data_IF_745132011978
#
_entry.id   IF_745132011978
#
_cell.length_a   1.000
_cell.length_b   1.000
_cell.length_c   1.000
_cell.angle_alpha   90.00
_cell.angle_beta   90.00
_cell.angle_gamma   90.00
#
_symmetry.space_group_name_H-M   'P 1'
#
loop_
_entity.id
_entity.type
_entity.pdbx_description
1 polymer ?
#
# COMPACT_ATOMS: atom_id res chain seq x y z
N UNK A 1 -12.82 -6.36 -17.15
CA UNK A 1 -11.30 -6.64 -17.12
C UNK A 1 -10.29 -6.00 -16.10
N UNK A 2 -9.12 -7.08 -15.36
CA UNK A 2 -8.36 -5.67 -14.53
C UNK A 2 -7.05 -5.42 -14.81
N UNK A 3 -6.84 -6.02 -16.18
CA UNK A 3 -5.67 -5.63 -17.00
C UNK A 3 -4.97 -3.75 -16.93
N UNK A 4 -6.37 -3.02 -16.87
CA UNK A 4 -6.39 -1.81 -16.53
C UNK A 4 -5.03 -1.19 -15.02
N UNK A 5 -5.99 -1.99 -14.23
CA UNK A 5 -5.18 -2.05 -12.95
C UNK A 5 -3.65 -2.50 -12.48
N UNK A 6 -3.71 -3.56 -13.24
CA UNK A 6 -2.36 -4.18 -13.01
C UNK A 6 -0.75 -3.32 -13.92
N UNK A 7 -1.59 -2.76 -14.79
CA UNK A 7 -0.58 -1.88 -15.38
C UNK A 7 -0.38 -0.60 -14.87
N UNK A 8 -1.23 0.05 -14.25
CA UNK A 8 -1.15 1.23 -13.10
C UNK A 8 -0.25 0.80 -12.22
N UNK A 9 -0.39 -0.33 -11.30
CA UNK A 9 0.22 -0.68 -10.33
C UNK A 9 1.97 -0.88 -10.84
N UNK A 10 2.47 -1.43 -12.02
CA UNK A 10 3.41 -1.82 -12.65
C UNK A 10 3.97 -0.37 -12.73
N UNK A 11 3.07 0.48 -13.14
CA UNK A 11 4.08 2.11 -13.66
C UNK A 11 4.40 2.43 -12.05
N UNK A 12 3.63 2.27 -11.39
CA UNK A 12 4.29 2.82 -9.68
C UNK A 12 5.19 2.36 -9.43
N UNK A 13 5.12 0.54 -9.26
CA UNK A 13 6.75 0.19 -9.27
C UNK A 13 7.36 0.36 -9.86
N UNK A 14 7.63 0.84 -11.16
CA UNK A 14 8.83 1.54 -11.73
C UNK A 14 9.01 3.50 -11.39
N UNK A 15 7.67 4.03 -11.40
CA UNK A 15 8.17 5.10 -10.27
C UNK A 15 9.26 5.53 -9.14
N UNK A 16 8.59 4.29 -7.91
CA UNK A 16 9.35 3.63 -7.13
C UNK A 16 10.83 3.00 -7.56
N UNK A 17 11.30 2.29 -8.55
CA UNK A 17 12.37 1.86 -8.64
C UNK A 17 13.38 2.90 -9.15
N UNK A 18 12.90 4.07 -9.96
CA UNK A 18 13.63 5.12 -10.46
C UNK A 18 14.20 5.92 -9.66
N UNK A 19 15.59 5.23 -9.59
CA UNK A 19 16.90 6.13 -7.95
C UNK A 19 17.64 6.79 -9.45
N UNK A 20 17.05 8.01 -9.66
CA UNK A 20 18.31 9.08 -10.18
C UNK A 20 17.66 9.54 -11.61
N UNK A 21 18.16 10.54 -12.23
CA UNK A 21 17.94 11.29 -13.29
C UNK A 21 18.59 10.50 -14.30
N UNK A 22 18.57 9.94 -15.30
CA UNK A 22 19.11 8.88 -16.14
C UNK A 22 18.22 8.70 -17.29
N UNK A 23 18.59 9.31 -18.55
CA UNK A 23 17.43 9.12 -19.24
C UNK A 23 17.27 7.53 -20.12
N UNK A 24 16.20 7.15 -20.72
CA UNK A 24 15.94 5.93 -21.04
C UNK A 24 17.20 5.54 -21.72
N UNK A 25 17.85 4.43 -21.67
CA UNK A 25 18.37 3.70 -22.47
C UNK A 25 17.23 2.91 -23.76
N UNK A 26 17.22 3.51 -25.07
CA UNK A 26 16.58 3.38 -26.17
C UNK A 26 17.23 1.72 -26.56
N UNK A 27 16.30 1.17 -26.93
CA UNK A 27 16.77 -0.94 -27.23
C UNK A 27 15.83 -1.66 -27.20
N UNK A 28 14.74 -1.22 -27.99
CA UNK A 28 13.69 -2.25 -27.85
C UNK A 28 14.03 -2.94 -29.43
N UNK A 29 14.74 -3.61 -29.21
CA UNK A 29 15.10 -4.55 -30.49
C UNK A 29 13.75 -5.60 -30.76
N UNK A 30 13.34 -5.42 -32.30
CA UNK A 30 12.11 -6.13 -32.14
C UNK A 30 12.23 -7.80 -32.98
N UNK A 31 12.31 -8.53 -31.88
CA UNK A 31 12.68 -10.12 -32.10
C UNK A 31 10.83 -11.01 -32.40
N UNK A 32 10.51 -10.91 -33.59
CA UNK A 32 9.52 -11.99 -33.79
C UNK A 32 10.00 -13.59 -33.51
N UNK A 33 9.26 -14.30 -33.18
CA UNK A 33 9.74 -15.23 -32.47
C UNK A 33 8.54 -16.24 -31.89
N UNK A 34 7.22 -16.97 -32.80
CA UNK A 34 6.67 -17.60 -32.58
C UNK A 34 6.77 -18.50 -31.64
N UNK A 35 6.68 -19.29 -30.62
CA UNK A 35 6.61 -20.28 -29.73
C UNK A 35 6.22 -19.95 -28.52
N UNK A 36 5.10 -20.60 -28.18
CA UNK A 36 4.55 -20.68 -27.12
C UNK A 36 5.02 -21.00 -25.26
N UNK A 37 6.17 -20.26 -25.06
CA UNK A 37 6.49 -20.30 -23.81
C UNK A 37 7.34 -18.72 -23.47
N UNK A 38 7.17 -18.33 -21.89
CA UNK A 38 8.07 -17.84 -21.43
C UNK A 38 8.76 -17.63 -20.91
N UNK A 39 10.01 -17.44 -22.05
CA UNK A 39 11.33 -17.23 -21.86
C UNK A 39 11.73 -16.25 -22.62
N UNK A 40 11.59 -14.87 -22.02
CA UNK A 40 12.15 -13.71 -22.18
C UNK A 40 13.03 -13.28 -21.31
N UNK A 41 14.11 -12.75 -21.70
CA UNK A 41 15.20 -12.51 -20.68
C UNK A 41 14.93 -11.19 -19.28
N UNK A 42 14.96 -11.84 -18.09
CA UNK A 42 14.41 -10.37 -17.19
C UNK A 42 14.89 -9.39 -17.56
N UNK A 43 14.37 -7.90 -17.69
CA UNK A 43 14.74 -7.19 -17.69
C UNK A 43 15.06 -6.65 -15.71
N UNK A 44 16.31 -6.55 -15.93
CA UNK A 44 16.99 -5.95 -14.22
C UNK A 44 16.87 -4.85 -14.50
N UNK A 45 15.01 -4.20 -13.68
CA UNK A 45 15.57 -2.72 -13.70
C UNK A 45 16.02 -2.26 -12.30
N UNK A 46 16.39 -1.33 -12.12
CA UNK A 46 17.70 -0.48 -10.53
C UNK A 46 16.96 -1.47 -9.55
N UNK A 47 18.08 -1.34 -8.88
CA UNK A 47 18.36 -1.58 -7.64
C UNK A 47 16.67 -1.19 -7.14
N UNK A 48 15.86 -2.23 -6.33
CA UNK A 48 14.70 -1.94 -5.53
C UNK A 48 15.41 -0.81 -4.09
N UNK A 49 14.44 0.24 -3.93
CA UNK A 49 14.51 0.95 -3.10
C UNK A 49 14.16 -0.54 -1.71
N UNK A 50 15.11 0.66 -0.62
CA UNK A 50 14.63 -0.89 0.81
C UNK A 50 12.90 -0.53 0.90
N UNK A 51 12.68 -1.59 1.13
CA UNK A 51 10.93 -1.82 1.58
C UNK A 51 10.25 -2.13 0.87
N UNK A 52 10.79 -2.09 -1.14
CA UNK A 52 9.95 -1.84 -2.17
C UNK A 52 10.17 -3.44 -2.79
N UNK A 53 9.14 -4.63 -2.79
CA UNK A 53 9.40 -5.60 -3.93
C UNK A 53 10.46 -4.97 -5.08
N UNK A 54 11.35 -5.88 -5.58
CA UNK A 54 11.93 -5.94 -7.04
C UNK A 54 10.84 -6.45 -7.92
N UNK A 55 10.63 -5.62 -9.14
CA UNK A 55 9.82 -6.07 -9.89
C UNK A 55 10.97 -6.77 -11.04
N UNK A 56 10.49 -8.04 -11.42
CA UNK A 56 11.29 -8.68 -12.64
C UNK A 56 10.85 -9.09 -13.90
N UNK A 57 9.25 -9.05 -14.07
CA UNK A 57 8.61 -8.62 -15.25
C UNK A 57 7.21 -8.18 -15.11
N UNK A 58 6.99 -7.65 -16.37
CA UNK A 58 5.65 -7.25 -16.36
C UNK A 58 5.15 -7.31 -18.08
N UNK A 59 4.40 -8.27 -18.60
CA UNK A 59 3.96 -8.54 -19.63
C UNK A 59 2.71 -9.28 -19.73
N UNK A 60 2.48 -9.98 -21.14
CA UNK A 60 1.58 -11.10 -21.54
C UNK A 60 2.15 -12.14 -21.17
N UNK A 61 1.35 -13.15 -20.58
CA UNK A 61 1.28 -14.38 -20.17
C UNK A 61 0.17 -15.30 -20.69
N UNK A 62 0.15 -15.73 -21.75
CA UNK A 62 -1.08 -16.67 -22.76
C UNK A 62 -2.17 -15.44 -22.62
N UNK A 63 -3.18 -15.62 -22.27
CA UNK A 63 -4.64 -14.64 -22.36
C UNK A 63 -4.49 -13.45 -21.49
N UNK A 64 -3.75 -13.62 -20.30
CA UNK A 64 -3.94 -12.64 -19.24
C UNK A 64 -2.39 -11.89 -19.29
N UNK A 65 -1.84 -10.53 -18.51
CA UNK A 65 -1.33 -9.64 -18.21
C UNK A 65 -0.92 -10.49 -16.74
N UNK A 66 0.94 -10.72 -16.70
CA UNK A 66 1.69 -11.09 -15.04
C UNK A 66 2.23 -10.00 -14.73
N UNK A 67 2.38 -9.99 -14.04
CA UNK A 67 3.44 -9.45 -13.02
C UNK A 67 4.38 -9.86 -12.27
N UNK A 68 5.31 -10.14 -12.21
CA UNK A 68 6.61 -11.01 -11.16
C UNK A 68 7.24 -10.31 -10.28
N UNK A 69 7.09 -10.49 -9.38
CA UNK A 69 7.72 -9.75 -8.16
C UNK A 69 8.78 -10.14 -7.15
N UNK A 70 9.37 -9.88 -6.37
CA UNK A 70 10.53 -10.59 -5.45
C UNK A 70 8.99 -11.34 -4.27
N UNK A 71 9.55 -12.71 -3.98
CA UNK A 71 8.83 -13.04 -3.24
C UNK A 71 9.56 -12.76 -1.50
N UNK A 72 8.77 -12.37 -1.02
CA UNK A 72 8.51 -11.71 0.44
C UNK A 72 7.94 -13.19 1.22
N UNK A 73 8.23 -12.49 2.37
CA UNK A 73 7.92 -13.46 4.30
C UNK A 73 6.18 -12.85 4.15
N UNK A 74 5.86 -13.10 5.36
CA UNK A 74 4.17 -13.08 5.83
C UNK A 74 4.17 -11.42 5.99
N UNK A 75 2.67 -11.34 5.63
CA UNK A 75 2.06 -10.29 5.77
C UNK A 75 2.44 -9.89 7.48
N UNK A 76 1.89 -8.49 8.16
CA UNK A 76 1.42 -8.45 9.15
C UNK A 76 0.56 -8.95 9.93
N UNK A 77 -0.24 -8.76 9.13
CA UNK A 77 -1.70 -9.74 9.41
C UNK A 77 -1.53 -11.34 9.85
N UNK A 78 -0.61 -11.98 8.95
CA UNK A 78 -0.30 -12.48 9.08
C UNK A 78 0.39 -13.61 10.74
N UNK A 79 1.57 -12.03 10.88
CA UNK A 79 2.03 -12.68 12.30
C UNK A 79 1.29 -11.41 12.94
N UNK A 80 -0.16 -11.12 13.14
CA UNK A 80 -0.44 -10.65 14.00
C UNK A 80 -1.44 -11.49 14.42
N UNK A 81 -1.82 -13.01 13.65
CA UNK A 81 -2.41 -13.82 14.04
C UNK A 81 -1.48 -14.69 14.73
N UNK A 82 -0.55 -14.97 14.30
CA UNK A 82 0.16 -15.75 15.23
C UNK A 82 0.66 -15.29 16.50
N UNK A 83 0.17 -14.17 16.81
CA UNK A 83 0.60 -13.73 18.15
C UNK A 83 -0.66 -12.87 19.24
N UNK A 84 -1.91 -13.79 18.53
CA UNK A 84 -2.89 -14.08 19.20
C UNK A 84 -3.61 -12.61 19.10
N UNK A 85 -3.56 -12.56 18.24
CA UNK A 85 -3.69 -10.85 17.75
C UNK A 85 -3.47 -9.38 18.55
N UNK A 86 -2.50 -9.83 19.17
CA UNK A 86 -1.95 -8.57 19.86
C UNK A 86 -0.52 -8.47 19.96
N UNK A 87 -0.12 -6.92 19.48
CA UNK A 87 1.71 -6.98 19.68
C UNK A 87 1.67 -6.33 20.55
N UNK A 88 2.97 -6.57 21.32
CA UNK A 88 3.36 -5.50 22.41
C UNK A 88 3.50 -4.00 22.16
N UNK A 89 3.92 -3.40 22.70
CA UNK A 89 4.25 -1.81 22.55
C UNK A 89 5.66 -1.60 21.47
N UNK A 90 6.89 -2.20 21.74
CA UNK A 90 7.89 -2.21 21.18
C UNK A 90 7.85 -3.38 19.87
N UNK A 91 7.11 -3.90 19.62
CA UNK A 91 6.72 -4.15 18.21
C UNK A 91 6.20 -3.45 17.46
N UNK A 92 4.86 -2.90 17.91
CA UNK A 92 4.39 -1.61 17.63
C UNK A 92 5.66 -0.41 17.13
N UNK A 93 6.14 -0.17 17.94
CA UNK A 93 6.96 1.15 17.92
C UNK A 93 7.93 0.79 16.81
N UNK A 94 8.19 -0.26 16.49
CA UNK A 94 9.51 -0.71 15.72
C UNK A 94 9.09 -1.07 14.31
N UNK A 95 7.78 -1.30 14.30
CA UNK A 95 6.96 -1.30 12.99
C UNK A 95 6.79 -0.38 12.64
N UNK A 96 6.26 1.35 13.50
CA UNK A 96 5.75 1.99 13.49
C UNK A 96 6.96 3.21 12.33
N UNK A 97 7.81 2.42 12.78
CA UNK A 97 9.40 3.85 12.72
C UNK A 97 9.28 3.24 10.87
N UNK A 98 9.12 1.90 10.62
CA UNK A 98 9.68 1.45 9.41
C UNK A 98 8.61 1.80 8.67
N UNK A 99 7.25 1.80 8.98
CA UNK A 99 6.18 2.16 8.14
C UNK A 99 6.04 3.90 7.88
N UNK A 100 6.28 4.22 8.76
CA UNK A 100 6.27 5.54 8.48
C UNK A 100 7.37 5.78 7.14
N UNK A 101 9.11 5.86 7.54
CA UNK A 101 9.32 5.86 6.61
C UNK A 101 9.18 4.92 4.88
N UNK A 102 8.63 3.92 4.97
CA UNK A 102 8.14 3.59 3.82
C UNK A 102 7.12 4.58 3.01
N UNK A 103 5.92 5.19 4.14
CA UNK A 103 4.86 6.10 3.71
C UNK A 103 5.49 7.52 3.05
N UNK A 104 6.70 7.95 3.73
CA UNK A 104 7.13 8.90 3.24
C UNK A 104 8.02 9.03 2.04
N UNK A 105 8.95 7.60 1.83
CA UNK A 105 9.65 7.36 0.27
C UNK A 105 8.32 7.49 -0.35
N UNK A 106 7.41 6.81 -0.22
CA UNK A 106 6.12 6.92 -1.15
C UNK A 106 5.52 8.38 -1.78
N UNK A 107 5.52 9.18 -0.54
CA UNK A 107 4.86 10.65 -0.73
C UNK A 107 6.16 11.22 -1.61
N UNK A 108 7.91 10.91 -1.42
CA UNK A 108 8.68 11.81 -2.18
C UNK A 108 8.90 11.18 -3.75
N UNK A 109 7.96 10.09 -4.03
CA UNK A 109 8.03 9.75 -5.54
C UNK A 109 6.67 10.74 -5.83
N UNK A 110 6.16 11.44 -5.34
CA UNK A 110 4.70 12.07 -5.74
C UNK A 110 3.30 11.56 -6.07
N UNK A 111 3.42 10.43 -4.53
CA UNK A 111 2.10 9.02 -4.84
C UNK A 111 1.93 9.18 -3.26
N UNK A 112 0.20 8.72 -3.32
CA UNK A 112 -0.28 8.40 -2.00
C UNK A 112 -0.62 7.28 -2.34
N UNK A 113 -0.99 6.43 -1.20
CA UNK A 113 -0.94 4.85 -1.04
C UNK A 113 -2.55 4.53 -1.36
N UNK A 114 -2.82 5.00 -0.19
CA UNK A 114 -4.85 5.09 -0.02
C UNK A 114 -5.44 3.56 0.26
N UNK A 115 -4.58 2.39 0.34
CA UNK A 115 -4.93 0.85 0.83
C UNK A 115 -3.98 0.56 2.12
N UNK A 116 -3.49 1.18 3.19
CA UNK A 116 -3.15 1.24 4.69
C UNK A 116 -4.20 -0.27 4.94
N UNK A 117 -3.17 -1.06 5.24
CA UNK A 117 -3.99 -2.36 5.55
C UNK A 117 -2.42 -3.18 6.53
N UNK A 118 -2.66 -4.12 7.03
CA UNK A 118 -1.68 -5.13 7.83
C UNK A 118 -0.87 -6.23 6.83
N UNK A 119 -2.01 -6.06 5.65
CA UNK A 119 -2.18 -7.53 4.95
C UNK A 119 -0.66 -6.90 3.52
N UNK A 120 -1.06 -5.69 3.23
CA UNK A 120 -0.27 -4.73 2.39
C UNK A 120 1.10 -4.78 2.89
N UNK A 121 1.59 -5.23 4.17
CA UNK A 121 3.56 -5.03 4.71
C UNK A 121 3.47 -6.38 5.39
N UNK A 122 4.15 -6.71 4.32
CA UNK A 122 5.43 -8.00 4.40
C UNK A 122 6.43 -7.72 4.83
N UNK A 123 7.01 -8.52 5.66
CA UNK A 123 8.51 -8.84 6.11
C UNK A 123 9.48 -9.30 4.88
N UNK A 124 10.39 -9.28 5.02
CA UNK A 124 11.74 -10.23 4.53
C UNK A 124 11.59 -11.54 4.17
N UNK A 125 11.96 -12.63 3.51
CA UNK A 125 12.37 -14.14 4.06
C UNK A 125 12.92 -14.07 5.18
N UNK A 126 12.55 -15.23 5.77
CA UNK A 126 13.47 -16.13 6.84
C UNK A 126 15.00 -16.46 6.15
N UNK A 127 15.88 -15.94 6.63
CA UNK A 127 17.35 -16.70 6.35
C UNK A 127 17.91 -15.25 5.31
N UNK A 128 17.44 -14.31 5.30
CA UNK A 128 17.84 -13.16 4.20
C UNK A 128 18.07 -12.18 4.86
N UNK A 129 18.91 -11.23 4.42
CA UNK A 129 19.75 -9.67 4.91
C UNK A 129 18.54 -8.76 5.51
N UNK A 130 17.45 -8.76 4.61
CA UNK A 130 16.09 -8.47 4.71
C UNK A 130 15.25 -9.08 5.74
N UNK A 131 15.09 -9.89 6.18
CA UNK A 131 14.41 -10.90 7.19
C UNK A 131 13.30 -10.10 8.11
N UNK A 132 13.99 -8.99 8.10
CA UNK A 132 13.31 -7.76 9.77
C UNK A 132 12.87 -6.63 8.62
N UNK A 133 12.95 -6.20 7.86
CA UNK A 133 12.78 -5.03 6.65
C UNK A 133 11.24 -5.03 6.15
N UNK A 134 10.54 -4.21 6.76
CA UNK A 134 9.11 -4.56 6.40
C UNK A 134 9.05 -3.73 4.66
N UNK A 135 8.14 -4.44 3.98
CA UNK A 135 8.06 -3.50 2.48
C UNK A 135 6.19 -3.75 2.30
N UNK A 136 6.69 -2.57 1.63
CA UNK A 136 5.20 -2.19 1.20
C UNK A 136 4.58 -3.19 -0.53
N UNK A 137 3.14 -3.37 -0.37
CA UNK A 137 3.04 -4.02 -1.80
C UNK A 137 1.88 -3.37 -2.29
N UNK A 138 1.10 -3.89 -3.56
CA UNK A 138 -0.20 -4.03 -3.49
C UNK A 138 0.02 -2.14 -3.81
N UNK A 139 0.14 -1.81 -5.35
CA UNK A 139 -0.45 -0.32 -5.41
C UNK A 139 -1.55 0.04 -6.55
N UNK A 140 -2.24 -1.19 -6.35
CA UNK A 140 -3.33 -1.24 -7.37
C UNK A 140 -4.45 0.10 -6.86
N UNK A 141 -4.19 0.94 -5.73
CA UNK A 141 -4.96 1.66 -5.44
C UNK A 141 -4.01 3.26 -5.41
N UNK A 142 -2.99 2.92 -5.40
CA UNK A 142 -1.98 4.21 -5.24
C UNK A 142 -2.21 5.25 -6.36
N UNK A 143 -1.68 6.63 -6.19
CA UNK A 143 -2.40 7.76 -6.98
C UNK A 143 -1.13 9.02 -6.92
N UNK A 144 -0.78 9.54 -8.13
CA UNK A 144 -0.10 10.96 -7.94
C UNK A 144 -0.81 11.90 -7.03
N UNK A 145 -0.31 12.58 -6.51
CA UNK A 145 -0.75 14.32 -5.66
C UNK A 145 0.11 15.02 -5.78
N UNK A 146 0.87 15.14 -6.67
CA UNK A 146 1.33 16.00 -7.09
C UNK A 146 1.56 15.84 -8.80
N UNK A 147 0.83 16.52 -9.78
CA UNK A 147 0.62 16.79 -10.99
C UNK A 147 1.90 16.84 -11.72
N UNK A 148 2.28 15.96 -12.41
CA UNK A 148 3.63 15.34 -13.19
C UNK A 148 3.87 16.93 -13.92
N UNK A 149 3.12 17.39 -14.62
CA UNK A 149 3.49 18.46 -15.50
C UNK A 149 3.60 20.18 -15.19
N UNK A 150 2.14 20.07 -14.21
CA UNK A 150 2.09 21.56 -13.42
C UNK A 150 3.42 21.57 -12.10
N UNK A 151 3.35 20.46 -11.65
CA UNK A 151 4.06 20.28 -10.09
C UNK A 151 3.51 20.78 -9.15
N UNK A 152 2.27 21.15 -9.31
CA UNK A 152 0.80 21.13 -8.21
C UNK A 152 0.46 19.82 -7.73
N UNK A 153 -0.03 20.11 -6.01
CA UNK A 153 -0.77 19.42 -5.59
C UNK A 153 -2.45 19.53 -5.99
N UNK A 154 -2.56 18.14 -6.06
CA UNK A 154 -4.25 18.00 -6.65
C UNK A 154 -4.73 19.24 -5.77
N UNK A 155 -5.96 19.36 -6.35
CA UNK A 155 -7.14 20.09 -6.14
C UNK A 155 -8.01 19.43 -5.10
N UNK A 156 -8.04 20.12 -4.19
CA UNK A 156 -9.55 19.70 -3.13
C UNK A 156 -10.59 19.03 -4.17
N UNK A 157 -11.37 18.25 -3.48
CA UNK A 157 -12.80 17.27 -4.24
C UNK A 157 -13.15 17.02 -3.51
N UNK A 158 -14.41 16.81 -3.39
CA UNK A 158 -15.61 15.69 -2.67
C UNK A 158 -16.31 15.25 -3.35
N UNK A 159 -17.42 14.49 -2.86
CA UNK A 159 -17.95 13.22 -3.37
C UNK A 159 -17.39 12.34 -4.62
N UNK A 160 -16.24 11.82 -3.57
CA UNK A 160 -15.56 10.56 -4.22
C UNK A 160 -15.93 9.37 -3.68
N UNK A 161 -15.68 8.22 -4.70
CA UNK A 161 -16.21 7.02 -4.08
C UNK A 161 -15.35 6.37 -3.02
N UNK A 162 -15.84 5.70 -2.21
CA UNK A 162 -15.05 5.10 -1.20
C UNK A 162 -14.44 3.95 -1.80
N UNK A 163 -12.83 3.99 -1.68
CA UNK A 163 -11.91 3.17 -2.04
C UNK A 163 -11.37 2.99 -0.92
N UNK A 164 -10.74 1.78 -0.74
CA UNK A 164 -9.72 1.12 -0.10
C UNK A 164 -10.44 1.15 1.09
N UNK A 165 -10.22 0.04 2.57
CA UNK A 165 -10.18 -0.38 3.84
C UNK A 165 -11.24 0.05 4.87
N UNK A 166 -12.24 0.31 4.77
CA UNK A 166 -13.50 0.49 5.93
C UNK A 166 -12.66 0.68 7.43
N UNK A 167 -12.00 -0.13 7.50
CA UNK A 167 -11.57 -0.25 9.44
C UNK A 167 -10.15 0.45 9.48
N UNK A 168 -9.33 1.23 8.29
CA UNK A 168 -8.34 1.89 8.38
C UNK A 168 -8.50 3.45 7.99
N UNK A 169 -9.00 3.44 6.77
CA UNK A 169 -9.00 4.43 5.71
C UNK A 169 -9.49 5.55 6.97
N UNK A 170 -9.17 6.61 6.39
CA UNK A 170 -9.56 7.95 7.33
C UNK A 170 -10.92 8.63 7.39
N UNK A 171 -11.04 9.35 8.59
CA UNK A 171 -12.43 10.36 8.61
C UNK A 171 -12.61 10.70 7.17
N UNK A 172 -11.71 11.69 6.58
CA UNK A 172 -12.11 12.27 5.23
C UNK A 172 -12.17 11.70 3.99
N UNK A 173 -11.84 10.27 4.25
CA UNK A 173 -12.11 9.32 2.99
C UNK A 173 -13.59 8.82 3.38
N UNK A 174 -14.11 8.55 4.50
CA UNK A 174 -15.43 8.09 4.85
C UNK A 174 -16.48 9.56 4.43
N UNK A 175 -15.88 10.75 4.57
CA UNK A 175 -16.62 11.63 4.05
C UNK A 175 -16.83 12.40 2.56
N UNK A 176 -15.86 11.03 1.76
CA UNK A 176 -15.90 11.11 0.16
C UNK A 176 -14.72 12.27 -0.10
N UNK A 177 -14.36 12.73 0.52
CA UNK A 177 -12.75 13.87 0.05
C UNK A 177 -11.92 13.06 -0.51
N UNK A 178 -11.38 13.97 -1.41
CA UNK A 178 -10.09 13.61 -1.82
C UNK A 178 -9.16 13.45 -1.06
N UNK A 179 -8.49 12.12 -1.37
CA UNK A 179 -7.49 11.62 -0.42
C UNK A 179 -6.21 12.61 -0.39
N UNK A 180 -5.16 12.94 0.26
CA UNK A 180 -3.94 13.15 0.18
C UNK A 180 -2.65 12.32 1.09
N UNK A 181 -1.88 12.83 1.26
CA UNK A 181 -0.70 12.18 2.50
C UNK A 181 -1.40 12.19 3.43
N UNK A 182 -2.19 13.19 4.06
CA UNK A 182 -2.41 12.94 6.02
C UNK A 182 -3.26 11.78 6.02
N UNK A 183 -4.18 11.43 4.86
CA UNK A 183 -5.31 10.23 4.98
C UNK A 183 -4.36 8.90 5.23
N UNK A 184 -3.14 8.55 4.57
CA UNK A 184 -2.30 8.06 4.39
C UNK A 184 -1.66 7.55 6.02
N UNK A 185 -1.60 8.59 6.26
CA UNK A 185 -0.58 8.52 7.93
C UNK A 185 -1.95 8.46 9.12
N UNK A 186 -2.96 8.85 8.90
CA UNK A 186 -4.22 8.75 9.79
C UNK A 186 -4.79 7.34 9.88
N UNK A 187 -4.35 6.36 8.47
CA UNK A 187 -4.92 5.31 8.45
C UNK A 187 -3.43 4.24 9.01
N UNK A 188 -2.62 4.85 9.14
CA UNK A 188 -1.30 3.99 9.93
C UNK A 188 -1.78 4.20 11.03
N UNK A 189 -1.60 5.08 11.91
CA UNK A 189 -2.45 5.65 13.57
C UNK A 189 -3.13 4.40 13.27
N UNK A 190 -4.53 4.73 12.65
CA UNK A 190 -5.60 3.50 13.06
C UNK A 190 -5.00 2.00 12.73
N UNK A 191 -3.94 1.77 12.08
CA UNK A 191 -3.68 0.35 12.49
C UNK A 191 -2.40 0.25 13.53
N UNK A 192 -1.71 1.26 14.33
CA UNK A 192 -1.40 1.10 14.69
C UNK A 192 -2.00 1.00 16.25
N UNK A 193 -3.05 1.68 15.94
CA UNK A 193 -4.29 0.85 17.28
C UNK A 193 -4.64 -0.05 17.40
N UNK A 194 -5.07 -0.67 16.44
CA UNK A 194 -5.30 -2.03 15.60
C UNK A 194 -4.27 -3.24 16.37
N UNK A 195 -3.09 -3.11 15.83
CA UNK A 195 -1.99 -3.49 16.50
C UNK A 195 -2.19 -3.70 18.58
N UNK A 196 -2.29 -2.80 18.83
CA UNK A 196 -2.20 -2.06 19.94
C UNK A 196 -3.14 -3.17 20.66
N UNK A 197 -4.20 -2.66 20.39
CA UNK A 197 -5.86 -3.28 20.97
C UNK A 197 -5.84 -4.26 20.83
N UNK A 198 -5.69 -5.23 19.58
CA UNK A 198 -6.27 -6.57 19.01
C UNK A 198 -7.27 -5.95 17.88
N UNK A 199 -7.95 -5.07 18.50
CA UNK A 199 -9.21 -4.55 17.36
C UNK A 199 -9.36 -3.41 17.93
N UNK A 200 -10.47 -2.61 16.60
CA UNK A 200 -10.86 -1.38 16.83
C UNK A 200 -12.04 -1.04 17.02
N UNK A 201 -12.94 0.03 17.57
CA UNK A 201 -14.00 0.27 18.74
C UNK A 201 -15.11 -0.09 16.96
N UNK A 202 -14.86 0.23 15.73
CA UNK A 202 -15.93 0.25 14.97
C UNK A 202 -15.49 -0.96 14.11
N UNK A 203 -14.90 -2.05 14.86
CA UNK A 203 -15.35 -3.62 14.09
C UNK A 203 -16.27 -4.32 14.48
N UNK A 204 -16.91 -5.04 13.61
CA UNK A 204 -18.10 -6.07 13.85
C UNK A 204 -19.90 -5.08 13.52
N UNK A 205 -19.50 -3.91 13.08
CA UNK A 205 -20.77 -3.42 12.94
C UNK A 205 -21.85 -4.34 11.79
N UNK A 206 -22.78 -4.39 12.34
CA UNK A 206 -24.17 -4.75 11.17
C UNK A 206 -24.49 -3.81 10.41
N UNK A 207 -24.76 -3.93 8.89
CA UNK A 207 -25.51 -3.27 8.48
C UNK A 207 -25.51 -4.04 7.37
N UNK A 208 -27.18 -3.44 6.20
CA UNK A 208 -27.89 -4.12 4.97
C UNK A 208 -26.83 -4.38 3.96
N UNK A 209 -26.39 -2.72 3.61
CA UNK A 209 -25.53 -2.69 2.87
C UNK A 209 -24.33 -1.70 2.98
N UNK A 210 -23.51 -2.44 1.85
CA UNK A 210 -21.69 -2.11 2.23
C UNK A 210 -21.63 -0.33 2.24
N UNK A 211 -22.70 0.23 1.77
CA UNK A 211 -22.86 1.63 2.13
C UNK A 211 -23.09 2.32 3.42
N UNK A 212 -24.32 2.06 3.84
CA UNK A 212 -24.27 1.89 5.51
C UNK A 212 -23.29 0.97 6.39
N UNK A 213 -22.48 0.34 6.15
CA UNK A 213 -21.77 -0.50 6.82
C UNK A 213 -20.38 0.94 6.83
N UNK A 214 -19.86 1.20 5.76
CA UNK A 214 -18.88 2.46 5.70
C UNK A 214 -19.44 3.61 6.55
N UNK A 215 -20.95 3.81 6.11
CA UNK A 215 -21.26 5.26 6.66
C UNK A 215 -20.94 4.91 8.70
N UNK A 216 -21.62 3.28 9.11
CA UNK A 216 -21.64 3.66 10.20
C UNK A 216 -20.25 3.53 10.83
N UNK A 217 -18.90 2.94 10.30
CA UNK A 217 -18.47 2.77 10.43
C UNK A 217 -16.82 4.36 10.93
N UNK A 218 -17.66 4.92 9.36
CA UNK A 218 -17.08 6.87 9.68
C UNK A 218 -18.00 7.30 10.46
N UNK A 219 -19.15 7.08 10.75
CA UNK A 219 -19.57 7.87 12.36
C UNK A 219 -18.97 7.18 13.52
N UNK A 220 -18.94 6.14 13.88
CA UNK A 220 -17.81 5.44 15.00
C UNK A 220 -16.43 6.07 15.28
N UNK A 221 -15.94 5.85 14.04
CA UNK A 221 -14.55 6.30 14.16
C UNK A 221 -14.93 8.35 14.33
N UNK A 222 -15.59 9.23 14.30
CA UNK A 222 -15.89 10.31 14.51
C UNK A 222 -16.51 10.95 16.02
N UNK A 223 -17.53 9.85 16.33
CA UNK A 223 -17.78 10.00 17.66
C UNK A 223 -16.51 8.98 18.97
N UNK A 224 -15.63 8.33 18.44
CA UNK A 224 -14.39 7.78 19.44
C UNK A 224 -13.55 8.95 19.38
N UNK A 225 -13.15 9.42 20.81
CA UNK A 225 -12.13 10.50 20.85
C UNK A 225 -10.79 10.05 20.78
N UNK A 226 -9.72 10.96 20.62
CA UNK A 226 -8.72 9.69 20.84
C UNK A 226 -7.82 9.87 21.48
N UNK A 227 -8.58 10.08 22.91
CA UNK A 227 -8.16 10.12 24.19
C UNK A 227 -8.63 8.96 24.55
N UNK A 228 -9.98 8.58 24.09
CA UNK A 228 -10.58 6.78 24.22
C UNK A 228 -9.42 6.05 23.09
N UNK A 229 -9.04 6.16 21.99
CA UNK A 229 -9.11 5.21 21.10
C UNK A 229 -7.26 5.11 21.61
N UNK A 230 -7.17 5.83 22.13
CA UNK A 230 -5.58 5.95 22.62
C UNK A 230 -5.28 5.24 24.50
N UNK A 231 -6.69 5.25 25.41
CA UNK A 231 -6.62 5.01 26.56
C UNK A 231 -5.76 3.95 26.55
N UNK A 232 -4.45 4.03 27.96
CA UNK A 232 -3.67 2.66 28.57
C UNK A 232 -2.62 3.00 27.60
N UNK A 233 -2.35 3.30 26.36
CA UNK A 233 -0.97 3.20 25.72
C UNK A 233 -0.54 5.00 25.52
N UNK A 234 1.18 4.96 25.32
CA UNK A 234 1.62 6.12 25.02
C UNK A 234 1.60 6.75 24.02
#
# INVERSE_FOLDING_TARGET
>A
SRAPQLHLEYRFYKQLSATGTGRPAGGAGAAQGQGGGCRRTPVRLSSAAEGVPQVYYFGPCGKYNAMVLELLGPSLEDLFDLCDRTFTLKTVLMIAIQLITRMEYVHTKSLIYRDVKPENFLVGRPGTKRQHAIHIIDFGLAKEYIDPETKKHIPYREHKSLTGTARYMSINTHLGKEQSRRDDLEALGHMFMYFLRGSLPWQGLKADTLKERYQKIGDTKRATPIEVLCENFP
#
